data_IF_408333411766
#
_entry.id   IF_408333411766
#
_cell.length_a   1.000
_cell.length_b   1.000
_cell.length_c   1.000
_cell.angle_alpha   90.00
_cell.angle_beta   90.00
_cell.angle_gamma   90.00
#
_symmetry.space_group_name_H-M   'P 1'
#
loop_
_entity.id
_entity.type
_entity.pdbx_description
1 polymer ?
#
# COMPACT_ATOMS: atom_id res chain seq x y z
N UNK A 1 16.32 -23.48 -41.60
CA UNK A 1 16.79 -22.40 -40.74
C UNK A 1 16.03 -21.34 -40.39
N UNK A 2 15.65 -21.67 -38.78
CA UNK A 2 14.48 -20.54 -38.92
C UNK A 2 14.84 -19.39 -38.14
N UNK A 3 14.62 -18.26 -39.31
CA UNK A 3 14.87 -16.94 -38.72
C UNK A 3 14.23 -16.59 -37.31
N UNK A 4 15.02 -16.90 -36.16
CA UNK A 4 14.04 -15.97 -35.13
C UNK A 4 14.59 -14.49 -35.10
N UNK A 5 13.76 -13.58 -35.29
CA UNK A 5 13.84 -12.22 -35.39
C UNK A 5 13.32 -11.88 -33.96
N UNK A 6 13.49 -12.61 -33.22
CA UNK A 6 13.26 -11.86 -31.83
C UNK A 6 14.72 -12.42 -31.14
N UNK A 7 15.75 -11.14 -31.19
CA UNK A 7 16.23 -10.88 -30.01
C UNK A 7 16.25 -10.70 -29.15
N UNK A 8 15.55 -11.41 -28.32
CA UNK A 8 15.38 -11.39 -27.04
C UNK A 8 16.29 -10.51 -25.86
N UNK A 9 16.42 -9.06 -26.44
CA UNK A 9 17.19 -8.69 -25.32
C UNK A 9 16.63 -7.93 -24.31
N UNK A 10 16.45 -9.08 -23.59
CA UNK A 10 16.44 -9.09 -22.17
C UNK A 10 16.98 -7.83 -21.17
N UNK A 11 17.12 -6.60 -21.47
CA UNK A 11 17.39 -5.71 -20.51
C UNK A 11 16.78 -5.63 -18.99
N UNK A 12 17.82 -5.48 -18.01
CA UNK A 12 17.62 -5.94 -16.76
C UNK A 12 16.81 -4.52 -16.30
N UNK A 13 15.71 -4.57 -15.85
CA UNK A 13 14.91 -3.47 -15.46
C UNK A 13 14.55 -3.21 -14.28
N UNK A 14 14.76 -1.96 -13.18
CA UNK A 14 14.92 -2.21 -11.61
C UNK A 14 13.31 -1.25 -11.84
N UNK A 15 12.55 -1.17 -11.38
CA UNK A 15 11.31 -0.24 -10.61
C UNK A 15 11.31 0.11 -9.20
N UNK A 16 11.42 1.34 -9.06
CA UNK A 16 10.98 1.87 -7.68
C UNK A 16 10.05 3.03 -7.69
N UNK A 17 9.00 2.31 -6.61
CA UNK A 17 8.06 3.00 -6.21
C UNK A 17 7.92 3.71 -4.91
N UNK A 18 7.49 4.90 -4.94
CA UNK A 18 7.56 5.61 -3.96
C UNK A 18 6.39 6.53 -3.52
N UNK A 19 5.46 5.70 -2.29
CA UNK A 19 4.34 6.98 -2.23
C UNK A 19 4.31 7.79 -1.61
N UNK A 20 3.78 9.30 -1.85
CA UNK A 20 3.72 10.47 -1.28
C UNK A 20 2.03 10.80 -0.88
N UNK A 21 1.14 10.11 -0.14
CA UNK A 21 -0.15 10.40 0.23
C UNK A 21 -0.33 12.42 -0.01
N UNK A 22 -1.11 12.69 -0.88
CA UNK A 22 -1.80 13.73 -0.84
C UNK A 22 -1.02 15.05 -1.67
N UNK A 23 0.13 14.38 -2.58
CA UNK A 23 0.92 15.36 -3.56
C UNK A 23 -0.08 15.56 -4.89
N UNK A 24 0.56 16.67 -5.29
CA UNK A 24 -0.26 16.54 -6.48
C UNK A 24 1.28 16.14 -8.00
N UNK A 25 0.81 15.83 -9.09
CA UNK A 25 1.78 15.43 -9.65
C UNK A 25 3.39 16.55 -9.87
N UNK A 26 3.14 17.94 -9.75
CA UNK A 26 3.66 18.50 -10.16
C UNK A 26 4.72 18.86 -8.63
N UNK A 27 3.91 18.47 -7.29
CA UNK A 27 4.39 18.44 -6.00
C UNK A 27 5.84 17.14 -6.38
N UNK A 28 4.98 16.19 -6.33
CA UNK A 28 6.05 14.79 -6.48
C UNK A 28 7.46 14.94 -7.78
N UNK A 29 6.69 15.81 -8.62
CA UNK A 29 7.89 16.03 -10.05
C UNK A 29 8.79 16.86 -9.35
N UNK A 30 8.43 17.69 -8.67
CA UNK A 30 9.60 19.03 -7.86
C UNK A 30 10.16 18.52 -6.60
N UNK A 31 9.77 17.79 -5.61
CA UNK A 31 10.00 17.43 -4.42
C UNK A 31 10.92 16.04 -4.62
N UNK A 32 10.57 15.16 -4.97
CA UNK A 32 10.86 13.57 -4.95
C UNK A 32 11.52 13.13 -6.69
N UNK A 33 11.32 14.07 -7.63
CA UNK A 33 11.43 12.64 -8.92
C UNK A 33 12.96 13.73 -9.13
N UNK A 34 13.42 14.68 -9.05
CA UNK A 34 14.72 15.49 -9.07
C UNK A 34 15.93 14.75 -8.12
N UNK A 35 15.38 14.63 -6.75
CA UNK A 35 16.53 14.27 -6.14
C UNK A 35 17.03 13.04 -6.42
N UNK A 36 15.80 12.01 -6.76
CA UNK A 36 15.77 10.74 -6.83
C UNK A 36 16.44 10.21 -8.21
N UNK A 37 16.28 11.06 -9.24
CA UNK A 37 16.80 10.97 -10.48
C UNK A 37 18.13 11.06 -10.66
N UNK A 38 18.52 12.30 -9.87
CA UNK A 38 20.15 12.69 -9.49
C UNK A 38 20.97 12.14 -8.75
N UNK A 39 20.45 11.02 -7.48
CA UNK A 39 20.98 9.62 -6.79
C UNK A 39 21.18 8.98 -8.08
N UNK A 40 20.35 8.64 -8.65
CA UNK A 40 20.51 7.34 -9.59
C UNK A 40 21.60 7.49 -10.76
N UNK A 41 21.43 8.21 -11.45
CA UNK A 41 22.35 8.56 -11.97
C UNK A 41 24.21 8.11 -12.11
N UNK A 42 24.46 8.04 -10.27
CA UNK A 42 25.77 7.45 -9.69
C UNK A 42 25.62 6.23 -9.78
N UNK A 43 25.03 5.69 -10.41
CA UNK A 43 24.71 3.78 -9.97
C UNK A 43 25.17 3.30 -11.76
N UNK A 44 26.43 3.03 -11.29
CA UNK A 44 27.30 2.16 -12.11
C UNK A 44 26.17 1.14 -12.71
N UNK A 45 26.44 1.06 -14.27
CA UNK A 45 25.66 0.18 -15.60
C UNK A 45 24.70 0.76 -15.97
N UNK A 46 24.23 1.53 -15.20
CA UNK A 46 22.73 2.44 -15.48
C UNK A 46 22.92 2.93 -17.17
N UNK A 47 21.71 2.35 -18.08
CA UNK A 47 21.74 2.89 -19.52
C UNK A 47 21.05 3.83 -19.60
N UNK A 48 19.43 4.08 -18.93
CA UNK A 48 18.37 5.01 -18.54
C UNK A 48 17.71 5.48 -17.11
N UNK A 49 17.34 6.23 -17.07
CA UNK A 49 16.43 6.49 -15.64
C UNK A 49 14.96 7.02 -16.24
N UNK A 50 13.98 6.60 -16.46
CA UNK A 50 12.75 7.19 -16.55
C UNK A 50 11.75 7.42 -15.29
N UNK A 51 11.70 8.05 -14.51
CA UNK A 51 10.82 8.73 -13.64
C UNK A 51 8.97 9.25 -14.34
N UNK A 52 8.07 8.58 -13.64
CA UNK A 52 7.48 8.69 -14.11
C UNK A 52 6.84 9.46 -13.14
N UNK A 53 5.75 10.91 -12.53
CA UNK A 53 4.80 11.66 -11.82
C UNK A 53 3.98 11.79 -12.06
N UNK A 54 3.18 10.60 -10.66
CA UNK A 54 1.57 10.67 -10.72
C UNK A 54 0.89 11.16 -9.52
N UNK A 55 0.13 11.39 -9.31
CA UNK A 55 -0.52 11.97 -8.20
C UNK A 55 -0.91 10.74 -7.40
N UNK A 56 0.01 10.97 -5.78
CA UNK A 56 0.33 10.82 -4.80
C UNK A 56 1.79 9.53 -5.01
N UNK A 57 2.29 8.91 -6.46
CA UNK A 57 2.86 8.12 -6.73
C UNK A 57 4.10 8.44 -7.66
N UNK A 58 5.29 8.25 -6.90
CA UNK A 58 6.37 8.22 -8.27
C UNK A 58 6.93 6.78 -8.62
N UNK A 59 6.97 6.56 -9.76
CA UNK A 59 7.36 5.50 -10.40
C UNK A 59 8.64 5.96 -11.40
N UNK A 60 9.74 5.15 -11.04
CA UNK A 60 10.76 5.53 -11.64
C UNK A 60 11.64 3.86 -12.25
N UNK A 61 11.62 4.30 -13.43
CA UNK A 61 12.44 2.71 -13.94
C UNK A 61 13.51 3.06 -14.50
N UNK A 62 14.84 2.08 -13.62
CA UNK A 62 16.13 2.30 -14.05
C UNK A 62 16.36 0.78 -14.98
N UNK A 63 16.93 0.84 -16.25
CA UNK A 63 17.29 0.07 -17.45
C UNK A 63 18.65 0.36 -17.39
N UNK A 64 19.48 -1.26 -17.19
CA UNK A 64 20.89 -1.45 -17.21
C UNK A 64 21.40 -1.80 -18.51
N UNK A 65 22.72 -1.60 -18.70
CA UNK A 65 23.33 -1.29 -20.09
C UNK A 65 23.66 -3.08 -20.37
N UNK A 66 23.65 -3.54 -19.46
CA UNK A 66 24.27 -5.65 -19.22
C UNK A 66 23.56 -6.11 -18.54
N UNK A 67 23.88 -7.58 -18.31
CA UNK A 67 23.64 -8.57 -17.62
C UNK A 67 24.06 -8.29 -16.31
N UNK A 68 23.49 -7.67 -15.86
CA UNK A 68 24.15 -7.91 -14.68
C UNK A 68 23.59 -8.35 -13.14
N UNK A 69 23.97 -8.73 -12.34
CA UNK A 69 23.34 -9.11 -11.27
C UNK A 69 22.60 -8.35 -10.45
N UNK A 70 21.19 -8.35 -10.91
CA UNK A 70 20.09 -7.59 -10.21
C UNK A 70 19.96 -7.74 -8.71
N UNK A 71 20.56 -8.53 -8.29
CA UNK A 71 20.64 -8.47 -7.09
C UNK A 71 21.40 -7.59 -6.35
N UNK A 72 22.37 -7.39 -6.70
CA UNK A 72 23.34 -6.21 -6.05
C UNK A 72 23.01 -5.00 -7.10
N UNK A 73 22.47 -4.65 -8.20
CA UNK A 73 22.01 -3.60 -8.49
C UNK A 73 21.08 -2.66 -7.92
N UNK A 74 20.21 -4.00 -7.58
CA UNK A 74 18.79 -3.55 -6.14
C UNK A 74 19.22 -3.09 -5.19
N UNK A 75 20.40 -3.89 -4.46
CA UNK A 75 20.90 -3.32 -3.63
C UNK A 75 21.23 -1.65 -3.45
N UNK A 76 21.97 -1.44 -4.50
CA UNK A 76 23.18 -0.47 -5.11
C UNK A 76 21.86 0.41 -5.27
N UNK A 77 20.87 0.38 -5.95
CA UNK A 77 19.54 1.50 -6.02
C UNK A 77 18.73 1.69 -5.25
N UNK A 78 18.46 0.83 -3.93
CA UNK A 78 18.22 0.68 -2.60
C UNK A 78 18.82 1.84 -1.78
N UNK A 79 20.21 1.52 -1.18
CA UNK A 79 21.18 2.53 -1.09
C UNK A 79 21.50 4.12 -1.81
N UNK A 80 21.04 4.53 -3.23
CA UNK A 80 21.08 5.61 -3.46
C UNK A 80 19.62 6.51 -2.97
N UNK A 81 18.70 5.87 -2.85
CA UNK A 81 17.25 5.96 -2.92
C UNK A 81 17.42 6.36 -1.00
N UNK A 82 18.09 5.16 0.08
CA UNK A 82 18.16 5.57 1.16
C UNK A 82 18.62 6.86 1.75
N UNK A 83 19.85 6.87 0.79
CA UNK A 83 21.06 8.20 0.97
C UNK A 83 20.06 9.85 0.65
N UNK A 84 19.42 9.40 -0.26
CA UNK A 84 18.42 10.44 -0.63
C UNK A 84 17.07 10.90 0.44
N UNK A 85 17.04 10.10 1.19
CA UNK A 85 15.62 9.68 2.15
C UNK A 85 15.45 10.96 2.66
N UNK A 86 16.48 11.81 3.31
CA UNK A 86 16.76 13.09 4.51
C UNK A 86 16.50 14.15 3.43
N UNK A 87 16.32 14.30 2.13
CA UNK A 87 16.08 14.90 1.10
C UNK A 87 14.72 15.36 0.75
N UNK A 88 13.96 13.61 0.93
CA UNK A 88 12.64 13.81 0.59
C UNK A 88 11.30 14.39 1.66
N UNK A 89 10.37 14.65 1.24
CA UNK A 89 9.29 14.86 2.68
C UNK A 89 9.33 13.83 3.65
N UNK A 90 8.85 14.49 4.85
CA UNK A 90 8.86 13.35 5.73
C UNK A 90 7.52 12.44 5.57
N UNK A 91 6.78 12.77 4.80
CA UNK A 91 5.42 12.49 4.44
C UNK A 91 5.02 11.23 3.25
N UNK A 92 6.78 11.01 3.19
CA UNK A 92 6.56 10.02 2.16
C UNK A 92 6.61 8.54 2.93
N UNK A 93 5.64 7.57 2.40
CA UNK A 93 5.66 6.59 3.37
C UNK A 93 6.10 4.85 2.89
N UNK A 94 6.10 4.87 1.94
CA UNK A 94 5.99 3.58 1.57
C UNK A 94 7.51 3.47 0.08
N UNK A 95 8.60 2.84 -0.23
CA UNK A 95 9.17 2.92 -0.66
C UNK A 95 9.69 1.39 -0.74
N UNK A 96 9.06 0.87 -2.30
CA UNK A 96 9.46 -0.69 -2.60
C UNK A 96 10.64 -0.37 -4.08
N UNK A 97 10.79 -1.66 -4.01
CA UNK A 97 12.12 -1.97 -4.96
C UNK A 97 11.83 -2.76 -5.62
N UNK A 98 11.13 -3.29 -6.74
CA UNK A 98 10.57 -4.50 -7.24
C UNK A 98 11.99 -4.14 -8.68
N UNK A 99 12.25 -5.84 -8.70
CA UNK A 99 13.20 -6.01 -9.85
C UNK A 99 12.18 -6.46 -10.91
N UNK A 100 12.39 -6.05 -11.93
CA UNK A 100 11.37 -6.62 -13.15
C UNK A 100 11.97 -8.04 -13.87
N UNK A 101 11.43 -9.13 -13.60
CA UNK A 101 11.63 -10.17 -14.19
C UNK A 101 11.02 -10.19 -15.10
N UNK A 102 11.79 -9.77 -16.68
CA UNK A 102 11.36 -9.65 -18.05
C UNK A 102 11.21 -11.44 -18.00
N UNK A 103 11.90 -12.64 -17.98
CA UNK A 103 11.50 -13.89 -17.75
C UNK A 103 10.41 -14.45 -17.16
N UNK A 104 9.72 -13.88 -16.05
CA UNK A 104 8.73 -13.82 -15.50
C UNK A 104 7.23 -13.89 -15.94
N UNK A 105 7.35 -14.69 -17.36
CA UNK A 105 6.17 -15.01 -17.86
C UNK A 105 5.28 -15.59 -17.34
N UNK A 106 3.95 -15.50 -17.02
CA UNK A 106 3.01 -15.55 -15.72
C UNK A 106 2.35 -17.48 -16.92
N UNK A 107 2.95 -19.04 -15.70
CA UNK A 107 3.05 -19.73 -16.22
C UNK A 107 1.86 -20.11 -15.97
N UNK A 108 0.84 -19.64 -15.70
CA UNK A 108 -0.57 -20.01 -15.44
C UNK A 108 -1.37 -18.61 -14.79
N UNK A 109 -2.78 -18.26 -15.70
CA UNK A 109 -3.54 -17.18 -15.46
C UNK A 109 -4.64 -17.75 -15.31
N UNK A 110 -5.77 -17.44 -14.15
CA UNK A 110 -6.98 -18.20 -13.99
C UNK A 110 -7.55 -16.82 -13.78
N UNK A 111 -8.93 -16.81 -13.60
CA UNK A 111 -9.97 -16.09 -13.82
C UNK A 111 -10.71 -16.44 -13.09
N UNK A 112 -10.84 -15.54 -11.38
CA UNK A 112 -11.72 -16.37 -10.51
C UNK A 112 -13.47 -15.52 -10.90
N UNK A 113 -14.61 -16.37 -11.02
CA UNK A 113 -15.86 -15.72 -11.11
C UNK A 113 -16.40 -15.78 -9.71
N UNK A 114 -17.19 -15.01 -8.85
CA UNK A 114 -17.95 -15.40 -7.75
C UNK A 114 -19.02 -14.98 -7.94
N UNK A 115 -20.02 -15.63 -7.25
CA UNK A 115 -21.43 -14.83 -6.88
C UNK A 115 -21.84 -13.89 -6.00
N UNK A 116 -20.91 -13.51 -5.02
CA UNK A 116 -20.47 -12.95 -4.12
C UNK A 116 -20.09 -11.15 -4.86
N UNK A 117 -20.10 -10.09 -3.69
CA UNK A 117 -19.18 -8.87 -4.43
C UNK A 117 -18.10 -9.41 -4.57
N UNK A 118 -17.98 -8.33 -5.44
CA UNK A 118 -16.28 -8.50 -6.61
C UNK A 118 -15.08 -7.96 -5.24
N UNK A 119 -15.07 -7.13 -4.45
CA UNK A 119 -14.94 -6.77 -2.82
C UNK A 119 -14.69 -8.15 -2.06
N UNK A 120 -15.63 -8.86 -1.51
CA UNK A 120 -15.70 -9.96 -1.13
C UNK A 120 -14.80 -10.78 -2.01
N UNK A 121 -15.09 -11.17 -2.82
CA UNK A 121 -14.22 -12.18 -4.04
C UNK A 121 -12.96 -11.72 -3.59
N UNK A 122 -12.46 -10.45 -4.39
CA UNK A 122 -10.92 -10.27 -3.48
C UNK A 122 -10.19 -10.19 -2.52
N UNK A 123 -11.07 -10.32 -1.63
CA UNK A 123 -10.63 -10.53 -0.09
C UNK A 123 -10.14 -11.51 0.32
N UNK A 124 -11.48 -12.73 -0.27
CA UNK A 124 -10.99 -14.31 -0.15
C UNK A 124 -9.71 -14.70 -0.80
N UNK A 125 -9.34 -14.34 -2.40
CA UNK A 125 -8.52 -14.43 -2.85
C UNK A 125 -7.17 -14.29 -2.37
N UNK A 126 -7.49 -12.89 -1.80
CA UNK A 126 -6.07 -12.49 -1.24
C UNK A 126 -5.63 -13.11 0.09
N UNK A 127 -6.47 -13.28 1.32
CA UNK A 127 -6.41 -13.78 2.59
C UNK A 127 -6.27 -15.63 2.51
N UNK A 128 -7.01 -16.42 1.58
CA UNK A 128 -6.87 -17.84 1.68
C UNK A 128 -6.01 -18.05 0.28
N UNK A 129 -6.57 -17.71 -0.65
CA UNK A 129 -5.89 -18.73 -1.91
C UNK A 129 -4.88 -17.90 -2.33
N UNK A 130 -3.98 -17.15 -2.37
CA UNK A 130 -2.75 -16.31 -2.71
C UNK A 130 -2.31 -17.25 -1.30
N UNK A 131 -2.12 -17.02 -0.17
CA UNK A 131 -1.07 -17.62 0.76
C UNK A 131 -1.39 -18.93 -0.12
N UNK A 132 -2.23 -20.14 0.08
CA UNK A 132 -2.34 -21.40 0.23
C UNK A 132 -1.59 -22.09 -1.35
N UNK A 133 -1.47 -21.14 -2.36
CA UNK A 133 -0.68 -21.28 -3.56
C UNK A 133 0.78 -20.46 -3.21
N UNK A 134 1.32 -20.05 -2.66
CA UNK A 134 2.70 -19.18 -2.11
C UNK A 134 3.31 -20.00 -1.57
N UNK A 135 2.24 -20.81 -0.74
CA UNK A 135 3.14 -22.06 -0.25
C UNK A 135 3.59 -23.54 -1.09
N UNK A 136 2.93 -23.23 -2.35
CA UNK A 136 3.41 -24.41 -3.05
C UNK A 136 5.15 -23.75 -3.87
N UNK A 137 5.81 -25.50 -3.70
CA UNK A 137 7.56 -25.34 -4.23
C UNK A 137 7.59 -25.06 -5.33
N UNK A 138 7.93 -24.19 -5.44
CA UNK A 138 8.39 -23.96 -7.18
C UNK A 138 7.79 -22.47 -7.56
N UNK A 139 6.57 -21.79 -6.80
CA UNK A 139 5.57 -20.79 -6.68
C UNK A 139 6.73 -19.24 -6.73
N UNK A 140 7.16 -18.42 -7.50
CA UNK A 140 7.98 -17.49 -7.07
C UNK A 140 7.30 -16.10 -6.72
N UNK A 141 5.96 -15.93 -7.12
CA UNK A 141 5.10 -14.98 -6.74
C UNK A 141 3.49 -15.11 -7.46
N UNK A 142 2.54 -14.48 -6.75
CA UNK A 142 1.11 -14.93 -7.25
C UNK A 142 0.71 -13.16 -7.50
N UNK A 143 0.46 -12.35 -8.46
CA UNK A 143 -0.89 -11.56 -8.76
C UNK A 143 -2.11 -11.36 -9.12
N UNK A 144 -2.42 -10.64 -8.71
CA UNK A 144 -4.13 -10.33 -8.52
C UNK A 144 -4.60 -9.36 -8.79
N UNK A 145 -4.87 -9.55 -10.25
CA UNK A 145 -5.21 -8.01 -11.01
C UNK A 145 -7.11 -8.17 -11.02
N UNK A 146 -7.34 -6.82 -11.13
CA UNK A 146 -8.47 -5.82 -11.33
C UNK A 146 -9.70 -6.77 -9.87
N UNK A 147 -10.70 -6.54 -9.72
CA UNK A 147 -11.29 -6.09 -8.33
C UNK A 147 -10.90 -4.85 -7.95
N UNK A 148 -12.56 -5.02 -6.36
CA UNK A 148 -12.18 -3.79 -5.92
C UNK A 148 -11.64 -3.94 -4.46
N UNK A 149 -10.92 -3.47 -4.16
CA UNK A 149 -10.35 -3.12 -2.40
C UNK A 149 -11.81 -2.80 -1.46
N UNK A 150 -11.86 -3.54 -0.32
CA UNK A 150 -12.49 -2.97 0.50
C UNK A 150 -12.22 -2.05 0.94
N UNK A 151 -13.26 -1.02 1.07
CA UNK A 151 -12.98 0.34 1.78
C UNK A 151 -13.94 1.28 2.69
N UNK A 152 -13.94 1.23 3.75
CA UNK A 152 -14.28 1.81 4.85
C UNK A 152 -14.52 3.08 4.59
N UNK A 153 -15.69 3.88 4.26
CA UNK A 153 -15.93 4.86 4.06
C UNK A 153 -16.12 5.09 5.82
N UNK A 154 -15.49 6.54 6.38
CA UNK A 154 -16.54 7.51 7.61
C UNK A 154 -16.76 8.49 6.78
N UNK A 155 -18.11 8.65 7.22
CA UNK A 155 -18.93 9.95 6.53
C UNK A 155 -19.34 11.01 7.61
N UNK A 156 -18.85 11.96 7.62
CA UNK A 156 -19.05 13.04 9.22
C UNK A 156 -20.32 13.60 8.91
N UNK A 157 -21.19 13.78 9.68
CA UNK A 157 -22.25 14.68 9.52
C UNK A 157 -21.73 16.17 10.07
N UNK A 158 -21.81 17.28 9.35
CA UNK A 158 -21.05 18.44 9.82
C UNK A 158 -21.72 19.28 10.75
N UNK A 159 -22.70 18.99 10.91
CA UNK A 159 -24.14 19.33 11.58
C UNK A 159 -23.58 19.17 13.05
N UNK A 160 -23.63 17.87 13.17
CA UNK A 160 -23.12 17.59 14.43
C UNK A 160 -21.76 17.93 14.89
N UNK A 161 -21.03 18.24 13.60
CA UNK A 161 -19.09 18.23 14.44
C UNK A 161 -19.19 19.75 14.74
N UNK A 162 -19.75 20.54 13.81
CA UNK A 162 -19.85 22.08 14.03
C UNK A 162 -20.61 22.59 15.50
N UNK A 163 -21.56 21.67 16.21
CA UNK A 163 -22.02 21.72 17.39
C UNK A 163 -21.54 21.35 18.54
N UNK A 164 -20.29 19.97 18.01
CA UNK A 164 -19.67 19.77 18.99
C UNK A 164 -18.34 20.43 19.03
N UNK A 165 -17.97 20.84 18.01
CA UNK A 165 -16.91 22.16 17.65
C UNK A 165 -16.08 21.22 17.75
N UNK A 166 -15.48 20.09 16.83
CA UNK A 166 -14.71 18.93 16.53
C UNK A 166 -14.07 19.53 15.29
N UNK A 167 -13.32 19.42 14.76
CA UNK A 167 -12.63 19.16 14.06
C UNK A 167 -12.44 18.05 13.16
N UNK A 168 -12.19 18.01 12.10
CA UNK A 168 -12.47 16.38 10.91
C UNK A 168 -10.89 15.84 11.22
N UNK A 169 -10.21 16.79 11.45
CA UNK A 169 -8.70 16.55 11.68
C UNK A 169 -8.49 15.85 13.00
N UNK A 170 -8.91 15.95 13.85
CA UNK A 170 -8.91 15.21 15.33
C UNK A 170 -9.77 13.94 15.54
N UNK A 171 -11.07 13.96 14.73
CA UNK A 171 -11.74 12.84 14.26
C UNK A 171 -10.53 11.64 13.90
N UNK A 172 -10.00 11.98 12.61
CA UNK A 172 -9.51 11.13 11.69
C UNK A 172 -7.84 10.67 12.67
N UNK A 173 -7.65 11.52 13.55
CA UNK A 173 -6.68 11.01 14.64
C UNK A 173 -6.80 9.77 15.40
N UNK A 174 -8.56 10.27 16.02
CA UNK A 174 -8.88 9.90 16.80
C UNK A 174 -9.00 7.85 16.39
N UNK A 175 -9.21 8.40 14.96
CA UNK A 175 -10.08 6.94 14.71
C UNK A 175 -8.29 6.37 14.52
N UNK A 176 -7.97 7.25 13.89
CA UNK A 176 -6.45 6.07 13.95
C UNK A 176 -5.67 5.76 15.09
N UNK A 177 -5.72 6.30 16.54
CA UNK A 177 -5.33 5.78 17.27
C UNK A 177 -6.07 5.01 17.79
N UNK A 178 -6.83 4.96 17.96
CA UNK A 178 -8.19 3.41 18.08
C UNK A 178 -7.54 2.07 17.32
N UNK A 179 -7.72 2.67 16.23
CA UNK A 179 -7.53 0.97 15.25
C UNK A 179 -5.83 0.54 15.39
N UNK A 180 -5.35 0.34 16.38
CA UNK A 180 -3.96 0.22 17.01
C UNK A 180 -3.98 -1.17 18.10
N UNK A 181 -3.14 -2.22 17.74
CA UNK A 181 -3.20 -3.34 19.07
C UNK A 181 -1.70 -3.11 19.29
N UNK A 182 -2.02 -2.55 21.01
CA UNK A 182 -0.87 -2.23 21.62
C UNK A 182 -0.40 -3.08 22.15
N UNK A 183 0.66 -3.65 21.82
CA UNK A 183 1.04 -4.19 23.09
C UNK A 183 1.84 -3.87 24.58
N UNK A 184 0.78 -4.48 25.55
CA UNK A 184 0.82 -3.97 26.90
C UNK A 184 1.49 -4.56 27.99
N UNK A 185 2.93 -5.81 27.17
CA UNK A 185 3.63 -6.15 28.14
C UNK A 185 3.38 -7.59 28.48
N UNK A 186 4.27 -8.02 29.08
CA UNK A 186 4.16 -9.10 29.70
C UNK A 186 4.10 -9.46 31.18
N UNK A 187 3.47 -10.66 31.72
CA UNK A 187 3.37 -10.91 33.16
C UNK A 187 3.94 -12.07 33.50
N UNK A 188 4.84 -11.92 34.09
CA UNK A 188 5.94 -13.50 34.60
C UNK A 188 4.64 -14.29 35.47
N UNK A 189 4.48 -15.27 35.46
CA UNK A 189 4.00 -16.47 36.39
C UNK A 189 4.95 -17.46 36.59
N UNK A 190 5.81 -17.82 37.52
CA UNK A 190 6.35 -18.90 37.98
C UNK A 190 7.09 -19.39 36.57
N UNK A 191 6.76 -19.95 35.84
CA UNK A 191 7.49 -20.36 34.47
C UNK A 191 6.83 -20.06 32.96
N UNK A 192 5.78 -19.43 33.47
CA UNK A 192 5.20 -18.65 32.14
C UNK A 192 5.38 -17.38 32.24
N UNK A 193 5.69 -17.02 30.71
CA UNK A 193 5.56 -15.80 30.39
C UNK A 193 4.69 -15.16 29.75
N UNK A 194 3.41 -14.67 30.21
CA UNK A 194 1.95 -13.84 29.76
C UNK A 194 2.20 -13.15 28.68
N UNK A 195 2.11 -13.02 27.75
CA UNK A 195 2.05 -11.61 26.68
C UNK A 195 0.39 -10.83 26.68
N UNK A 196 0.72 -10.01 26.99
CA UNK A 196 -0.79 -9.34 27.62
C UNK A 196 -0.45 -8.07 26.51
N UNK A 197 -1.78 -8.12 25.17
CA UNK A 197 -1.97 -7.10 24.12
C UNK A 197 -3.26 -6.72 24.15
N UNK A 198 -3.33 -5.26 24.17
CA UNK A 198 -4.78 -4.87 23.97
C UNK A 198 -5.17 -4.92 22.31
N UNK A 199 -5.76 -5.26 22.41
CA UNK A 199 -6.89 -5.56 20.85
C UNK A 199 -7.82 -4.06 20.63
N UNK A 200 -7.04 -3.53 19.66
CA UNK A 200 -7.71 -2.16 19.31
C UNK A 200 -8.26 -2.30 17.61
N UNK A 201 -7.93 -3.11 16.77
CA UNK A 201 -7.80 -3.38 15.74
C UNK A 201 -9.59 -3.55 15.03
N UNK A 202 -10.02 -2.99 14.24
CA UNK A 202 -10.95 -3.07 14.31
C UNK A 202 -11.73 -4.48 12.93
N UNK A 203 -12.52 -5.30 13.90
CA UNK A 203 -12.40 -6.26 12.72
C UNK A 203 -13.94 -6.47 12.23
N UNK A 204 -14.94 -4.90 12.72
CA UNK A 204 -15.72 -4.49 11.86
C UNK A 204 -16.22 -3.58 11.79
N UNK A 205 -16.84 -2.58 10.82
CA UNK A 205 -17.81 -1.34 10.78
C UNK A 205 -18.41 -0.96 12.22
N UNK A 206 -18.87 -2.03 12.67
CA UNK A 206 -19.56 -1.70 13.96
C UNK A 206 -19.03 -1.05 15.13
N UNK A 207 -18.06 -1.93 15.35
CA UNK A 207 -16.54 -1.72 15.88
C UNK A 207 -16.12 0.50 15.86
N UNK A 208 -16.19 0.73 14.39
CA UNK A 208 -15.89 2.11 14.31
C UNK A 208 -17.29 2.88 14.71
N UNK A 209 -18.02 2.39 14.78
CA UNK A 209 -19.75 3.30 15.32
C UNK A 209 -19.14 3.80 16.83
N UNK A 210 -18.43 2.54 17.72
CA UNK A 210 -18.67 3.49 19.30
C UNK A 210 -17.49 4.18 19.53
N UNK A 211 -16.47 4.78 18.53
CA UNK A 211 -15.13 5.14 18.78
C UNK A 211 -15.76 6.34 19.55
N UNK A 212 -15.21 6.93 20.84
CA UNK A 212 -15.21 8.09 22.04
C UNK A 212 -14.70 9.03 21.22
N UNK A 213 -14.95 10.12 20.61
CA UNK A 213 -14.05 11.21 20.39
C UNK A 213 -13.72 12.33 21.26
N UNK A 214 -14.97 12.70 22.18
CA UNK A 214 -14.74 13.73 23.11
C UNK A 214 -15.00 13.17 24.75
N UNK A 215 -14.34 14.16 25.96
CA UNK A 215 -14.56 13.24 26.95
C UNK A 215 -15.84 13.63 27.73
N UNK A 216 -16.44 14.76 27.03
CA UNK A 216 -17.94 15.02 27.07
C UNK A 216 -18.61 13.53 26.50
N UNK A 217 -19.41 12.70 27.10
CA UNK A 217 -20.36 11.57 26.47
C UNK A 217 -21.00 11.52 25.01
N UNK A 218 -20.37 12.28 24.15
CA UNK A 218 -20.74 12.85 22.98
C UNK A 218 -20.76 11.80 21.74
N UNK A 219 -21.34 10.62 21.79
CA UNK A 219 -21.02 9.44 20.73
C UNK A 219 -21.33 10.29 19.56
N UNK A 220 -20.41 10.42 18.57
CA UNK A 220 -20.74 11.02 17.24
C UNK A 220 -20.44 9.39 16.42
N UNK A 221 -21.79 9.58 16.18
CA UNK A 221 -22.40 8.54 14.75
C UNK A 221 -21.62 8.66 13.63
N UNK A 222 -20.47 7.83 13.51
CA UNK A 222 -20.05 7.64 12.23
C UNK A 222 -20.73 6.45 11.86
N UNK A 223 -21.15 6.83 10.12
CA UNK A 223 -22.01 6.27 9.32
C UNK A 223 -20.86 5.70 8.11
N UNK A 224 -20.62 4.06 8.02
CA UNK A 224 -20.09 3.77 7.32
C UNK A 224 -20.85 3.34 6.52
N UNK A 225 -20.66 3.37 4.78
CA UNK A 225 -21.12 2.95 3.63
C UNK A 225 -20.16 1.76 3.53
N UNK A 226 -20.35 0.57 3.23
CA UNK A 226 -19.56 -0.36 2.34
C UNK A 226 -20.07 -0.40 1.04
N UNK A 227 -19.51 0.71 -0.11
CA UNK A 227 -19.69 0.67 -1.25
C UNK A 227 -20.76 1.14 -1.45
N UNK A 228 -21.49 1.73 -1.73
CA UNK A 228 -22.64 2.60 -2.31
C UNK A 228 -23.63 1.36 -2.82
N UNK A 229 -24.67 0.86 -2.04
CA UNK A 229 -25.75 0.32 -2.34
C UNK A 229 -26.89 1.23 -2.37
N UNK A 230 -27.57 1.77 -3.31
CA UNK A 230 -28.36 2.67 -3.42
C UNK A 230 -29.92 1.81 -3.01
N UNK A 231 -30.62 2.36 -1.59
CA UNK A 231 -31.94 1.75 -1.76
C UNK A 231 -32.29 3.42 -1.03
N UNK A 232 -33.76 3.88 -1.83
CA UNK A 232 -34.25 5.05 -1.44
C UNK A 232 -35.10 5.28 -0.07
N UNK A 233 -34.23 5.99 0.48
CA UNK A 233 -34.84 5.76 2.08
C UNK A 233 -34.71 7.00 2.58
N UNK A 234 -35.59 7.97 2.46
CA UNK A 234 -35.90 9.27 2.66
C UNK A 234 -35.77 8.97 4.32
N UNK A 235 -34.92 9.93 5.03
CA UNK A 235 -35.76 10.69 6.01
C UNK A 235 -34.61 12.10 6.61
N UNK A 236 -34.80 13.77 6.12
CA UNK A 236 -35.04 14.40 6.65
C UNK A 236 -33.54 14.83 7.99
#
# INVERSE_FOLDING_TARGET
MGVDLFTDITMPVITVLIEYPGASPDEVEGLMTKPIEDAMVGINGTDRIRPLSQERLLQVIVIFKSVTDMVDDSASVCEKVAQVRGNLPDEVKELSISRADVDASPILIYTVKSKDSISTARLFINNTIKPALEQVDGVSSIDIFGGRERRVWIELDRNQIDTLNLDATTIAARVQAENVNIPSGHFDKEQQEISVRTLGEFEDVEMTRDIIVTSSHSTVWLFCSDSRCGDGGRRV
#
